data_IF_050641962393
#
_entry.id   IF_050641962393
#
_cell.length_a   1.000
_cell.length_b   1.000
_cell.length_c   1.000
_cell.angle_alpha   90.00
_cell.angle_beta   90.00
_cell.angle_gamma   90.00
#
_symmetry.space_group_name_H-M   'P 1'
#
loop_
_entity.id
_entity.type
_entity.pdbx_description
1 polymer ?
#
# COMPACT_ATOMS: atom_id res chain seq x y z
N UNK A 1 11.65 -16.25 -21.56
CA UNK A 1 10.95 -15.68 -20.01
C UNK A 1 9.56 -15.81 -19.30
N UNK A 2 9.83 -16.21 -18.21
CA UNK A 2 8.64 -16.41 -17.88
C UNK A 2 8.08 -15.22 -17.14
N UNK A 3 6.79 -15.04 -17.35
CA UNK A 3 5.76 -13.84 -17.27
C UNK A 3 6.00 -14.06 -15.52
N UNK A 4 6.88 -13.83 -14.72
CA UNK A 4 6.88 -13.32 -13.20
C UNK A 4 6.16 -12.52 -13.03
N UNK A 5 4.72 -12.90 -12.29
CA UNK A 5 3.35 -12.39 -12.20
C UNK A 5 3.86 -11.19 -10.93
N UNK A 6 3.13 -10.06 -11.20
CA UNK A 6 3.34 -8.25 -10.35
C UNK A 6 2.73 -9.15 -9.01
N UNK A 7 4.01 -9.40 -8.17
CA UNK A 7 2.97 -8.74 -6.59
C UNK A 7 1.99 -7.56 -6.60
N UNK A 8 1.05 -8.25 -6.23
CA UNK A 8 0.18 -6.76 -5.53
C UNK A 8 0.13 -6.46 -4.14
N UNK A 9 0.43 -5.71 -3.59
CA UNK A 9 0.77 -5.24 -2.64
C UNK A 9 -0.95 -5.02 -2.36
N UNK A 10 -1.49 -5.31 -1.03
CA UNK A 10 -2.98 -5.06 -0.23
C UNK A 10 -2.49 -3.26 0.06
N UNK A 11 -3.92 -2.51 0.52
CA UNK A 11 -3.78 -0.97 0.91
C UNK A 11 -3.25 -1.32 2.33
N UNK A 12 -3.64 -2.35 3.24
CA UNK A 12 -3.17 -2.53 4.48
C UNK A 12 -1.59 -2.57 4.52
N UNK A 13 -0.55 -3.27 3.74
CA UNK A 13 0.22 -3.44 3.53
C UNK A 13 1.25 -2.37 3.03
N UNK A 14 0.68 -1.23 1.82
CA UNK A 14 1.04 -0.30 1.66
C UNK A 14 1.54 0.75 2.64
N UNK A 15 0.12 0.66 3.64
CA UNK A 15 -0.05 1.40 5.00
C UNK A 15 0.78 1.11 5.92
N UNK A 16 1.30 -0.28 6.24
CA UNK A 16 2.13 -0.11 6.72
C UNK A 16 3.49 0.07 6.87
N UNK A 17 3.97 -0.03 5.47
CA UNK A 17 5.38 0.22 4.86
C UNK A 17 5.40 1.41 5.12
N UNK A 18 4.64 2.44 4.30
CA UNK A 18 4.28 4.11 5.10
C UNK A 18 4.75 4.27 6.11
N UNK A 19 4.21 3.72 7.18
CA UNK A 19 4.34 4.09 8.51
C UNK A 19 5.51 3.96 9.24
N UNK A 20 6.43 2.87 8.58
CA UNK A 20 7.96 2.10 9.23
C UNK A 20 8.65 3.40 7.99
N UNK A 21 8.62 4.03 6.68
CA UNK A 21 9.37 4.57 6.28
C UNK A 21 8.90 6.26 6.99
N UNK A 22 7.71 6.40 7.49
CA UNK A 22 7.95 7.98 8.48
C UNK A 22 8.57 7.92 9.82
N UNK A 23 8.70 6.01 10.55
CA UNK A 23 9.77 5.91 11.65
C UNK A 23 10.74 6.03 11.61
N UNK A 24 11.13 6.06 10.19
CA UNK A 24 12.62 6.37 9.89
C UNK A 24 13.41 5.01 9.19
N UNK A 25 12.58 3.76 9.25
CA UNK A 25 13.52 2.73 8.83
C UNK A 25 13.53 2.79 6.89
N UNK A 26 15.01 2.22 7.22
CA UNK A 26 15.24 2.37 5.33
C UNK A 26 14.61 1.43 4.50
N UNK A 27 14.69 2.26 3.32
CA UNK A 27 14.14 1.35 2.00
C UNK A 27 14.52 0.16 1.25
N UNK A 28 15.96 0.11 1.88
CA UNK A 28 16.72 -1.83 2.08
C UNK A 28 16.63 -2.15 2.90
N UNK A 29 15.85 -1.96 4.28
CA UNK A 29 15.76 -2.79 5.31
C UNK A 29 14.21 -3.49 4.97
N UNK A 30 13.24 -2.76 4.53
CA UNK A 30 11.83 -2.75 3.96
C UNK A 30 11.89 -3.55 2.52
N UNK A 31 13.07 -3.31 1.71
CA UNK A 31 12.56 -4.08 0.62
C UNK A 31 12.99 -5.43 0.81
N UNK A 32 14.08 -5.82 1.59
CA UNK A 32 14.32 -7.41 2.03
C UNK A 32 13.19 -8.04 3.02
N UNK A 33 12.96 -7.16 3.65
CA UNK A 33 11.48 -8.23 4.78
C UNK A 33 10.50 -8.37 3.87
N UNK A 34 10.26 -7.35 2.76
CA UNK A 34 8.81 -7.95 2.10
C UNK A 34 9.06 -8.78 0.77
N UNK A 35 10.10 -8.56 0.16
CA UNK A 35 10.82 -9.29 -0.79
C UNK A 35 10.91 -8.44 -1.94
N UNK A 36 10.81 -7.43 -1.84
CA UNK A 36 10.15 -6.43 -3.02
C UNK A 36 11.74 -5.50 -3.19
N UNK A 37 11.43 -4.78 -4.64
CA UNK A 37 12.55 -4.17 -4.97
C UNK A 37 12.74 -2.52 -4.12
N UNK A 38 13.48 -2.01 -3.98
CA UNK A 38 14.00 -0.79 -3.46
C UNK A 38 13.54 0.62 -4.04
N UNK A 39 12.85 0.19 -5.59
CA UNK A 39 12.24 1.09 -6.57
C UNK A 39 10.59 0.84 -6.02
N UNK A 40 10.20 -0.19 -5.98
CA UNK A 40 8.83 -0.36 -5.16
C UNK A 40 8.56 0.75 -3.81
N UNK A 41 9.65 0.43 -3.03
CA UNK A 41 9.33 0.99 -1.29
C UNK A 41 8.94 2.64 -1.98
N UNK A 42 10.24 3.41 -2.81
CA UNK A 42 10.11 3.89 -2.88
C UNK A 42 8.83 4.85 -3.71
N UNK A 43 8.60 4.04 -4.73
CA UNK A 43 7.45 4.28 -5.31
C UNK A 43 5.84 4.17 -4.26
N UNK A 44 5.64 3.38 -3.42
CA UNK A 44 5.22 3.20 -2.40
C UNK A 44 4.53 4.56 -1.25
N UNK A 45 6.38 5.45 -1.10
CA UNK A 45 6.05 5.94 0.10
C UNK A 45 6.01 7.43 -1.21
N UNK A 46 6.25 7.54 -2.55
CA UNK A 46 5.65 8.70 -3.35
C UNK A 46 4.36 8.87 -3.37
N UNK A 47 3.53 7.72 -3.51
CA UNK A 47 2.16 7.76 -3.73
C UNK A 47 1.55 7.56 -2.27
N UNK A 48 1.61 8.03 -0.92
CA UNK A 48 1.35 7.98 0.07
C UNK A 48 0.12 8.28 0.59
N UNK A 49 -0.36 10.11 -0.50
CA UNK A 49 -1.28 10.44 0.00
C UNK A 49 -2.13 10.32 -0.49
N UNK A 50 -2.22 8.87 -2.15
CA UNK A 50 -3.57 8.17 -2.09
C UNK A 50 -3.40 6.83 -1.69
N UNK A 51 -2.70 6.62 -0.85
CA UNK A 51 -2.75 4.98 -0.14
C UNK A 51 -3.40 5.20 1.32
N UNK A 52 -3.06 6.46 1.49
CA UNK A 52 -4.09 7.33 2.75
C UNK A 52 -5.58 6.98 2.54
N UNK A 53 -5.74 8.45 1.41
CA UNK A 53 -7.55 8.34 1.12
C UNK A 53 -7.69 6.83 0.69
N UNK A 54 -7.10 6.11 -0.32
CA UNK A 54 -7.77 4.76 -0.38
C UNK A 54 -7.62 3.80 0.95
N UNK A 55 -6.98 4.24 1.80
CA UNK A 55 -7.15 2.99 3.39
C UNK A 55 -8.45 3.87 3.86
N UNK A 56 -8.56 5.18 3.73
CA UNK A 56 -10.13 5.87 4.39
C UNK A 56 -11.17 5.93 3.99
N UNK A 57 -10.92 5.57 2.74
CA UNK A 57 -12.06 5.27 1.74
C UNK A 57 -12.95 3.93 2.08
N UNK A 58 -12.08 2.67 2.15
CA UNK A 58 -12.46 1.53 2.20
C UNK A 58 -12.84 1.30 3.30
N UNK A 59 -12.04 1.91 4.29
CA UNK A 59 -12.64 1.88 5.92
C UNK A 59 -13.90 2.89 6.17
N UNK A 60 -13.86 3.36 5.35
CA UNK A 60 -15.47 4.72 5.90
C UNK A 60 -16.37 4.25 4.36
N UNK A 61 -16.70 3.32 3.77
CA UNK A 61 -17.66 3.16 2.44
C UNK A 61 -18.76 2.51 4.01
N UNK A 62 -19.63 3.53 4.11
CA UNK A 62 -21.08 3.22 4.21
C UNK A 62 -21.58 1.79 3.60
N UNK A 63 -21.80 1.23 4.03
CA UNK A 63 -22.87 -0.06 3.14
C UNK A 63 -23.77 1.42 2.64
N UNK A 64 -23.48 1.31 1.17
CA UNK A 64 -25.28 1.98 0.37
C UNK A 64 -26.31 0.87 0.55
N UNK A 65 -26.85 1.39 1.46
CA UNK A 65 -28.63 1.28 1.49
C UNK A 65 -29.11 1.52 0.42
N UNK A 66 -29.26 0.59 -0.80
CA UNK A 66 -29.97 -0.12 -1.66
C UNK A 66 -31.45 0.80 -1.08
N UNK A 67 -31.87 1.72 -1.38
CA UNK A 67 -33.58 2.40 -1.26
C UNK A 67 -34.22 1.98 -1.59
N UNK A 68 -34.98 0.33 -1.41
CA UNK A 68 -36.27 0.31 -2.05
C UNK A 68 -37.14 1.39 -2.29
N UNK A 69 -37.63 1.51 -3.45
CA UNK A 69 -39.12 2.22 -3.97
C UNK A 69 -39.99 1.80 -3.64
#
# INVERSE_FOLDING_TARGET
>A
MTSQRRKEFTIEEKGTIICRLENGESNSSLAREFGDGHSTMSMIFKNNNQIKESFNSNVLKPKRLRKSR
#
